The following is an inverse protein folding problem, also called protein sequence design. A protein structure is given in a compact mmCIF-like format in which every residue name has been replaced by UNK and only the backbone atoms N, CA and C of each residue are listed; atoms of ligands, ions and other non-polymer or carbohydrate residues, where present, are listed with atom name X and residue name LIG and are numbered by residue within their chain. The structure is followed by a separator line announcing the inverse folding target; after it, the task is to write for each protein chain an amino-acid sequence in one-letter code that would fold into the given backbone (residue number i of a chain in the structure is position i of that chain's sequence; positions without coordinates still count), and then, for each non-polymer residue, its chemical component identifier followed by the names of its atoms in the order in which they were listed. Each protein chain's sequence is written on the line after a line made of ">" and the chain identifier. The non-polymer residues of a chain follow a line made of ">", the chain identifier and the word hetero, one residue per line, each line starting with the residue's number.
data_IF_568978546227
#
_entry.id   IF_568978546227
#
_cell.length_a   1.000
_cell.length_b   1.000
_cell.length_c   1.000
_cell.angle_alpha   90.00
_cell.angle_beta   90.00
_cell.angle_gamma   90.00
#
_symmetry.space_group_name_H-M   'P 1'
#
loop_
_entity.id
_entity.type
_entity.pdbx_description
1 polymer ?
#
# COMPACT_ATOMS: atom_id res chain seq x y z
N UNK A 1 -31.58 -9.96 5.21
CA UNK A 1 -30.72 -10.00 6.20
C UNK A 1 -29.15 -9.94 6.63
N UNK A 2 -28.88 -11.51 6.02
CA UNK A 2 -27.42 -12.12 6.10
C UNK A 2 -26.92 -10.76 4.92
N UNK A 3 -27.02 -10.57 4.04
CA UNK A 3 -26.36 -9.88 2.60
C UNK A 3 -26.18 -8.55 3.83
N UNK A 4 -26.87 -7.66 4.31
CA UNK A 4 -26.91 -6.57 4.66
C UNK A 4 -25.72 -6.54 6.34
N UNK A 5 -26.05 -7.82 7.11
CA UNK A 5 -24.75 -8.59 7.80
C UNK A 5 -23.40 -8.43 7.43
N UNK A 6 -23.52 -9.13 5.96
CA UNK A 6 -22.32 -9.11 5.29
C UNK A 6 -21.88 -8.11 5.09
N UNK A 7 -22.21 -7.10 4.05
CA UNK A 7 -21.65 -5.63 3.80
C UNK A 7 -21.29 -5.41 4.76
N UNK A 8 -22.11 -5.18 5.83
CA UNK A 8 -21.39 -4.01 7.26
C UNK A 8 -20.36 -4.97 7.93
N UNK A 9 -20.14 -6.00 8.11
CA UNK A 9 -19.15 -6.32 8.06
C UNK A 9 -18.05 -6.29 7.32
N UNK A 10 -18.10 -6.16 5.70
CA UNK A 10 -16.90 -5.44 4.63
C UNK A 10 -16.80 -3.81 5.02
N UNK A 11 -17.42 -3.61 5.46
CA UNK A 11 -17.26 -1.41 5.49
C UNK A 11 -16.27 -1.58 6.95
N UNK A 12 -16.06 -2.49 7.64
CA UNK A 12 -15.32 -2.41 9.13
C UNK A 12 -14.03 -2.80 8.61
N UNK A 13 -13.67 -3.68 8.03
CA UNK A 13 -12.28 -3.81 7.62
C UNK A 13 -12.08 -2.99 6.95
N UNK A 14 -12.53 -3.00 5.39
CA UNK A 14 -12.16 -1.30 4.40
C UNK A 14 -12.09 0.13 5.35
N UNK A 15 -12.80 0.24 6.65
CA UNK A 15 -12.38 1.44 7.23
C UNK A 15 -10.93 1.16 8.08
N UNK A 16 -10.71 0.03 8.50
CA UNK A 16 -9.70 0.06 9.28
C UNK A 16 -8.41 0.03 8.68
N UNK A 17 -8.53 -0.71 7.24
CA UNK A 17 -7.67 -0.80 6.15
C UNK A 17 -7.27 0.92 5.98
N UNK A 18 -8.24 1.57 5.49
CA UNK A 18 -7.77 2.98 5.33
C UNK A 18 -7.60 4.02 6.37
N UNK A 19 -7.84 3.62 7.57
CA UNK A 19 -7.01 4.39 8.68
C UNK A 19 -5.47 3.72 9.06
N UNK A 20 -5.56 2.92 8.81
CA UNK A 20 -4.21 1.79 8.55
C UNK A 20 -2.71 2.98 7.62
N UNK A 21 -3.82 2.77 6.70
CA UNK A 21 -2.90 2.82 5.41
C UNK A 21 -2.71 4.49 5.26
N UNK A 22 -3.64 5.07 5.79
CA UNK A 22 -3.51 6.86 5.59
C UNK A 22 -2.68 7.32 7.57
N UNK A 23 -2.36 6.41 8.01
CA UNK A 23 -1.30 6.87 9.44
C UNK A 23 0.15 6.26 8.76
N UNK A 24 -0.04 5.37 7.65
CA UNK A 24 1.35 4.74 7.19
C UNK A 24 1.95 5.96 6.49
N UNK A 25 1.11 6.48 5.42
CA UNK A 25 1.14 7.67 4.71
C UNK A 25 1.73 8.89 5.12
N UNK A 26 1.17 9.34 6.14
CA UNK A 26 1.65 10.59 7.08
C UNK A 26 3.05 10.31 7.91
N UNK A 27 3.07 9.13 8.60
CA UNK A 27 4.33 8.70 8.90
C UNK A 27 5.24 8.58 7.72
N UNK A 28 5.00 8.20 6.48
CA UNK A 28 6.07 8.38 5.89
C UNK A 28 6.60 9.71 5.32
N UNK A 29 5.72 10.65 5.50
CA UNK A 29 5.93 11.76 4.78
C UNK A 29 7.02 12.17 6.02
N UNK A 30 7.16 12.44 7.26
CA UNK A 30 8.19 12.55 8.23
C UNK A 30 9.43 12.51 8.02
N UNK A 31 10.57 13.69 8.35
CA UNK A 31 11.92 13.21 8.43
C UNK A 31 12.54 12.45 9.52
N UNK A 32 11.60 12.05 10.58
CA UNK A 32 12.26 11.09 10.91
C UNK A 32 11.36 9.43 10.61
N UNK A 33 10.77 9.32 9.53
CA UNK A 33 10.30 8.13 8.99
C UNK A 33 11.58 6.88 9.23
N UNK A 34 10.99 5.82 9.95
CA UNK A 34 12.06 4.79 9.92
C UNK A 34 11.98 4.21 8.15
N UNK A 35 13.16 4.15 7.25
CA UNK A 35 12.61 3.46 6.51
C UNK A 35 13.82 2.16 6.71
N UNK A 36 13.04 1.46 7.44
CA UNK A 36 13.57 0.32 7.70
C UNK A 36 13.12 -0.63 6.39
N UNK A 37 13.87 -2.27 6.71
CA UNK A 37 13.84 -3.21 5.83
C UNK A 37 11.98 -3.54 5.96
N UNK A 38 11.50 -4.13 4.79
CA UNK A 38 10.39 -4.45 4.96
C UNK A 38 10.45 -5.77 6.04
N UNK A 39 9.25 -5.89 6.90
CA UNK A 39 9.69 -7.64 7.45
C UNK A 39 8.40 -8.40 7.00
N UNK A 40 9.35 -9.93 6.98
CA UNK A 40 8.99 -10.72 6.25
C UNK A 40 7.73 -11.43 5.99
N UNK A 41 6.63 -10.82 6.89
CA UNK A 41 4.27 -10.81 6.45
C UNK A 41 4.56 -9.71 5.35
N UNK A 42 5.80 -8.63 5.36
CA UNK A 42 5.61 -7.91 4.30
C UNK A 42 5.69 -8.17 2.51
N UNK A 43 6.06 -9.10 2.34
CA UNK A 43 6.84 -9.67 1.38
C UNK A 43 5.99 -9.68 0.12
N UNK A 44 4.44 -9.36 0.32
CA UNK A 44 3.69 -8.71 -1.13
C UNK A 44 3.88 -7.61 -1.39
N UNK A 45 4.46 -6.98 -0.62
CA UNK A 45 4.54 -5.20 -0.64
C UNK A 45 5.47 -5.26 -1.17
N UNK A 46 6.62 -6.27 -1.00
CA UNK A 46 7.99 -6.18 -1.83
C UNK A 46 8.02 -6.51 -3.50
N UNK A 47 7.00 -7.13 -3.34
CA UNK A 47 6.97 -7.64 -4.89
C UNK A 47 6.35 -6.72 -5.50
N UNK A 48 5.35 -6.08 -4.89
CA UNK A 48 4.51 -5.14 -5.56
C UNK A 48 5.07 -4.15 -6.29
N UNK A 49 6.23 -3.71 -5.43
CA UNK A 49 6.83 -1.95 -5.03
C UNK A 49 7.80 -2.68 -6.41
N UNK A 50 8.57 -3.54 -6.31
CA UNK A 50 9.75 -4.20 -7.23
C UNK A 50 8.74 -3.99 -8.88
N UNK A 51 7.56 -4.40 -9.12
CA UNK A 51 6.78 -4.62 -10.27
C UNK A 51 6.82 -3.31 -10.57
N UNK A 52 6.05 -2.37 -9.81
CA UNK A 52 5.24 -0.51 -10.12
C UNK A 52 7.20 -0.08 -10.60
N UNK A 53 8.12 -0.23 -9.67
CA UNK A 53 9.36 0.27 -10.47
C UNK A 53 9.90 0.20 -11.35
N UNK A 54 9.83 -1.28 -11.77
CA UNK A 54 10.26 -1.53 -13.50
C UNK A 54 9.09 -1.29 -14.08
N UNK A 55 8.17 -0.95 -14.15
CA UNK A 55 7.12 -0.68 -14.89
C UNK A 55 7.68 1.14 -15.27
N UNK A 56 7.42 1.69 -14.21
CA UNK A 56 7.74 3.47 -14.18
C UNK A 56 9.20 3.28 -15.13
N UNK A 57 10.44 3.13 -14.81
CA UNK A 57 11.77 3.01 -15.27
C UNK A 57 11.36 2.99 -16.83
N UNK A 58 10.48 1.86 -17.31
CA UNK A 58 10.62 1.58 -18.51
C UNK A 58 9.52 2.59 -19.29
N UNK A 59 8.67 3.16 -18.43
CA UNK A 59 7.91 4.27 -19.15
C UNK A 59 8.99 5.52 -19.30
N UNK A 60 9.70 5.56 -18.16
CA UNK A 60 10.55 7.05 -18.40
C UNK A 60 11.68 6.80 -19.50
N UNK A 61 12.25 5.14 -19.54
CA UNK A 61 13.11 5.33 -20.86
C UNK A 61 12.41 5.51 -21.79
N UNK A 62 11.16 4.78 -22.43
CA UNK A 62 10.72 5.20 -23.46
C UNK A 62 10.03 6.97 -23.87
N UNK A 63 10.05 7.30 -23.13
CA UNK A 63 9.56 9.09 -23.03
C UNK A 63 10.89 9.93 -23.21
N UNK A 64 12.00 9.31 -22.71
CA UNK A 64 12.86 9.79 -22.90
C UNK A 64 14.08 10.38 -24.38
N UNK A 65 13.42 8.90 -24.88
CA UNK A 65 14.03 8.31 -26.58
C UNK A 65 13.03 9.22 -27.67
#
# INVERSE_FOLDING_TARGET
>A
HLLAQSDAGVQVFVAQDQDATTRVQKGLASRFAARGRYSWQEESHIQFNRWLVQRYRKHLTETDS
#
